data_IF_906794121293
#
_entry.id   IF_906794121293
#
_cell.length_a   1.000
_cell.length_b   1.000
_cell.length_c   1.000
_cell.angle_alpha   90.00
_cell.angle_beta   90.00
_cell.angle_gamma   90.00
#
_symmetry.space_group_name_H-M   'P 1'
#
loop_
_entity.id
_entity.type
_entity.pdbx_description
1 polymer ?
#
# COMPACT_ATOMS: atom_id res chain seq x y z
N UNK A 1 -3.61 12.09 -8.41
CA UNK A 1 -4.80 11.66 -8.36
C UNK A 1 -5.01 12.57 -6.80
N UNK A 2 -6.28 12.88 -6.66
CA UNK A 2 -6.76 13.57 -5.70
C UNK A 2 -7.29 12.29 -4.41
N UNK A 3 -6.86 11.42 -3.63
CA UNK A 3 -7.05 10.69 -2.93
C UNK A 3 -7.96 10.98 -1.91
N UNK A 4 -9.43 10.86 -1.81
CA UNK A 4 -10.51 11.74 -1.33
C UNK A 4 -10.70 10.99 0.37
N UNK A 5 -9.74 9.65 0.28
CA UNK A 5 -10.11 8.54 1.60
C UNK A 5 -9.55 9.04 2.64
N UNK A 6 -9.98 9.41 3.50
CA UNK A 6 -8.76 9.76 5.13
C UNK A 6 -7.72 8.64 5.31
N UNK A 7 -8.51 7.25 5.12
CA UNK A 7 -7.52 6.45 5.46
C UNK A 7 -6.33 5.67 4.63
N UNK A 8 -6.23 6.78 3.16
CA UNK A 8 -5.30 6.43 2.54
C UNK A 8 -4.11 7.36 2.96
N UNK A 9 -4.78 8.47 3.56
CA UNK A 9 -3.27 9.52 4.61
C UNK A 9 -2.50 8.99 5.66
N UNK A 10 -3.41 8.30 6.22
CA UNK A 10 -3.27 7.07 7.31
C UNK A 10 -1.90 6.47 7.34
N UNK A 11 -1.01 6.23 8.45
CA UNK A 11 0.53 5.70 8.83
C UNK A 11 -0.28 4.04 8.38
N UNK A 12 0.59 3.15 7.47
CA UNK A 12 0.42 1.69 7.71
C UNK A 12 0.14 0.82 8.92
N UNK A 13 1.10 1.28 10.11
CA UNK A 13 0.79 1.05 11.48
C UNK A 13 -0.92 1.06 12.45
N UNK A 14 -1.54 2.15 11.62
CA UNK A 14 -2.74 2.85 11.98
C UNK A 14 -3.99 1.62 11.40
N UNK A 15 -3.71 1.15 10.43
CA UNK A 15 -4.12 0.16 9.19
C UNK A 15 -4.22 -1.11 9.54
N UNK A 16 -3.73 -1.68 10.30
CA UNK A 16 -3.72 -3.33 10.63
C UNK A 16 -3.30 -4.08 9.51
N UNK A 17 -2.13 -3.12 8.79
CA UNK A 17 -0.96 -4.14 8.17
C UNK A 17 -0.09 -5.18 8.89
N UNK A 18 0.35 -6.19 8.16
CA UNK A 18 1.73 -6.73 9.31
C UNK A 18 3.06 -5.88 9.57
N UNK A 19 3.85 -6.27 10.42
CA UNK A 19 4.73 -6.02 10.98
C UNK A 19 5.59 -5.75 9.86
N UNK A 20 5.79 -6.89 8.99
CA UNK A 20 6.52 -7.17 7.96
C UNK A 20 6.11 -5.79 6.93
N UNK A 21 5.21 -5.52 6.23
CA UNK A 21 4.69 -4.79 5.39
C UNK A 21 5.17 -3.28 6.12
N UNK A 22 5.10 -2.81 6.94
CA UNK A 22 4.68 -1.76 7.54
C UNK A 22 6.71 -1.34 7.65
N UNK A 23 7.33 -2.57 7.99
CA UNK A 23 8.94 -2.33 7.86
C UNK A 23 8.96 -2.04 6.36
N UNK A 24 8.83 -3.09 5.50
CA UNK A 24 9.40 -2.82 4.43
C UNK A 24 8.96 -1.68 3.46
N UNK A 25 7.84 -0.70 3.48
CA UNK A 25 7.24 0.18 2.82
C UNK A 25 8.04 1.23 3.73
N UNK A 26 8.16 1.33 5.32
CA UNK A 26 9.01 2.49 5.85
C UNK A 26 10.36 2.59 5.18
N UNK A 27 11.16 1.20 4.86
CA UNK A 27 12.55 0.90 4.39
C UNK A 27 12.58 1.97 3.27
N UNK A 28 11.38 1.60 2.36
CA UNK A 28 11.31 2.22 0.87
C UNK A 28 10.68 3.48 0.61
N UNK A 29 10.56 4.28 1.73
CA UNK A 29 9.95 5.51 2.00
C UNK A 29 8.91 5.74 1.72
N UNK A 30 7.90 5.30 1.76
CA UNK A 30 6.08 4.66 1.68
C UNK A 30 5.75 5.07 2.93
N UNK A 31 4.95 5.91 3.45
CA UNK A 31 4.38 5.77 4.78
C UNK A 31 2.60 5.78 4.83
N UNK A 32 1.99 5.90 3.72
CA UNK A 32 0.40 6.15 3.49
C UNK A 32 0.25 5.10 2.44
N UNK A 33 -1.15 4.97 1.96
CA UNK A 33 -1.45 4.37 0.96
C UNK A 33 -1.53 4.96 -0.14
N UNK A 34 -1.55 6.57 -0.01
CA UNK A 34 -1.51 7.53 -1.03
C UNK A 34 -0.01 7.35 -1.16
N UNK A 35 0.90 6.82 -0.95
CA UNK A 35 2.00 7.10 -1.55
C UNK A 35 2.55 6.06 -2.25
N UNK A 36 1.62 4.89 -1.67
CA UNK A 36 2.25 3.82 -3.36
C UNK A 36 1.29 3.93 -4.01
N UNK A 37 0.09 4.81 -3.82
CA UNK A 37 -0.63 4.43 -4.93
C UNK A 37 -0.23 5.49 -6.32
N UNK A 38 0.46 5.84 -5.72
CA UNK A 38 1.26 6.91 -6.83
C UNK A 38 2.34 5.95 -7.85
N UNK A 39 2.55 4.59 -7.29
CA UNK A 39 2.85 3.43 -8.29
C UNK A 39 2.07 2.28 -8.45
N UNK A 40 2.59 2.05 -9.64
CA UNK A 40 1.96 0.76 -10.08
C UNK A 40 2.19 -0.52 -9.53
N UNK A 41 1.18 -1.39 -8.98
CA UNK A 41 1.49 -2.87 -8.58
C UNK A 41 2.84 -3.44 -9.06
N UNK A 42 3.00 -3.18 -10.39
CA UNK A 42 3.96 -3.95 -10.78
C UNK A 42 4.98 -3.51 -10.60
N UNK A 43 5.23 -1.87 -10.36
CA UNK A 43 6.29 -1.62 -9.90
C UNK A 43 6.79 -1.73 -8.78
N UNK A 44 5.72 -1.98 -8.02
CA UNK A 44 5.96 -2.02 -6.76
C UNK A 44 7.16 -3.57 -6.32
N UNK A 45 6.69 -4.62 -7.21
CA UNK A 45 6.88 -5.95 -7.30
C UNK A 45 8.39 -5.61 -7.96
N UNK A 46 8.95 -4.94 -8.31
CA UNK A 46 10.53 -4.58 -8.60
C UNK A 46 11.09 -3.84 -7.16
N UNK A 47 10.37 -3.70 -6.47
CA UNK A 47 11.56 -3.02 -5.02
C UNK A 47 11.59 -4.49 -4.21
N UNK A 48 13.10 -3.84 -3.60
CA UNK A 48 13.89 -5.12 -2.60
C UNK A 48 12.69 -5.42 -1.35
N UNK A 49 12.28 -6.61 -1.34
CA UNK A 49 11.50 -6.83 -0.37
C UNK A 49 9.95 -6.61 -0.11
N UNK A 50 9.67 -5.67 -1.43
CA UNK A 50 8.03 -5.82 -1.81
C UNK A 50 7.52 -7.10 -2.39
N UNK A 51 7.88 -8.36 -1.79
CA UNK A 51 7.03 -9.31 -2.50
C UNK A 51 5.89 -9.85 -2.61
N UNK A 52 5.57 -10.98 -3.58
CA UNK A 52 4.05 -11.25 -4.48
C UNK A 52 3.44 -11.19 -2.59
N UNK A 53 3.53 -11.76 -1.85
CA UNK A 53 2.81 -11.72 -0.71
C UNK A 53 2.56 -10.61 0.68
N UNK A 54 3.84 -9.20 0.20
CA UNK A 54 2.71 -8.32 0.84
C UNK A 54 2.38 -7.23 -0.34
N UNK A 55 1.90 -7.32 -2.28
CA UNK A 55 1.37 -7.12 -2.73
C UNK A 55 0.03 -7.75 -2.76
N UNK A 56 -0.07 -8.64 -2.45
CA UNK A 56 -1.49 -9.36 -2.02
C UNK A 56 -2.25 -8.75 -1.13
N UNK A 57 -1.27 -8.53 0.02
CA UNK A 57 -1.68 -7.65 1.15
C UNK A 57 -2.29 -6.22 1.22
N UNK A 58 -1.42 -5.83 0.34
CA UNK A 58 -2.03 -4.04 -0.10
C UNK A 58 -3.28 -4.08 -0.84
N UNK A 59 -3.13 -5.16 -1.83
CA UNK A 59 -4.63 -4.69 -3.17
C UNK A 59 -5.64 -5.60 -2.03
N UNK A 60 -5.39 -6.73 -1.57
CA UNK A 60 -7.08 -7.61 -0.47
C UNK A 60 -7.11 -6.07 0.49
N UNK A 61 -6.30 -5.37 0.89
CA UNK A 61 -6.58 -4.50 2.04
C UNK A 61 -7.76 -3.05 0.99
N UNK A 62 -7.44 -2.66 -0.15
CA UNK A 62 -7.83 -1.73 -0.95
C UNK A 62 -9.08 -2.25 -1.39
N UNK A 63 -9.50 -3.82 -1.86
CA UNK A 63 -10.38 -4.51 -2.08
C UNK A 63 -11.21 -4.56 -1.11
N UNK A 64 -11.14 -4.70 0.58
CA UNK A 64 -12.22 -4.61 1.30
C UNK A 64 -12.61 -3.21 1.78
N UNK A 65 -11.99 -2.45 1.75
CA UNK A 65 -11.93 -0.64 1.72
C UNK A 65 -12.78 -0.62 0.46
N UNK A 66 -13.53 -0.99 -0.58
CA UNK A 66 -14.18 -0.95 -1.92
C UNK A 66 -13.24 -0.09 -2.84
N UNK A 67 -11.58 0.34 -2.38
CA UNK A 67 -11.17 1.23 -3.29
C UNK A 67 -10.03 1.00 -4.39
N UNK A 68 -10.11 -0.34 -4.83
CA UNK A 68 -9.77 -0.88 -5.42
C UNK A 68 -9.04 -0.43 -6.98
N UNK A 69 -10.46 0.39 -7.40
CA UNK A 69 -10.46 1.53 -8.65
C UNK A 69 -9.42 2.08 -8.88
N UNK A 70 -7.87 2.54 -7.53
CA UNK A 70 -7.17 3.17 -7.54
C UNK A 70 -5.91 2.61 -8.04
N UNK A 71 -6.32 1.23 -8.64
CA UNK A 71 -4.89 0.55 -8.76
C UNK A 71 -5.21 0.25 -10.42
N UNK A 72 -6.18 0.75 -11.01
CA UNK A 72 -6.04 0.92 -12.43
C UNK A 72 -5.32 2.08 -12.96
#
# INVERSE_FOLDING_TARGET
>A
MEYTEDFLHQPFKELGFSKEFCAVTEHLGYFTLADLLKQTPEYLSTLPGFDRRLKLEYISYLQQKGVSHYLD
#
